data_IF_809959884409
#
_entry.id   IF_809959884409
#
_cell.length_a   1.000
_cell.length_b   1.000
_cell.length_c   1.000
_cell.angle_alpha   90.00
_cell.angle_beta   90.00
_cell.angle_gamma   90.00
#
_symmetry.space_group_name_H-M   'P 1'
#
loop_
_entity.id
_entity.type
_entity.pdbx_description
1 polymer ?
#
# COMPACT_ATOMS: atom_id res chain seq x y z
N UNK A 1 -39.85 10.93 27.52
CA UNK A 1 -38.71 10.19 26.38
C UNK A 1 -37.92 11.76 26.18
N UNK A 2 -36.60 10.96 26.24
CA UNK A 2 -35.37 12.52 25.59
C UNK A 2 -33.90 11.84 26.34
N UNK A 3 -33.92 11.31 27.50
CA UNK A 3 -32.57 11.05 27.34
C UNK A 3 -31.90 10.18 27.11
N UNK A 4 -32.56 8.62 26.90
CA UNK A 4 -32.05 7.14 26.47
C UNK A 4 -31.96 7.56 24.92
N UNK A 5 -32.76 8.34 24.06
CA UNK A 5 -32.20 8.38 22.67
C UNK A 5 -31.08 9.18 22.35
N UNK A 6 -30.70 9.95 23.63
CA UNK A 6 -29.75 11.57 23.07
C UNK A 6 -28.29 10.22 23.68
N UNK A 7 -28.51 9.26 24.08
CA UNK A 7 -27.37 8.45 25.14
C UNK A 7 -26.91 7.50 24.41
N UNK A 8 -28.23 6.37 23.48
CA UNK A 8 -28.02 5.49 22.22
C UNK A 8 -27.02 6.46 21.09
N UNK A 9 -27.66 7.54 20.83
CA UNK A 9 -27.12 8.22 19.28
C UNK A 9 -25.57 8.66 19.73
N UNK A 10 -25.18 8.77 20.89
CA UNK A 10 -23.94 9.41 21.29
C UNK A 10 -22.81 8.19 20.91
N UNK A 11 -23.70 6.74 21.95
CA UNK A 11 -22.36 5.67 21.99
C UNK A 11 -22.36 5.00 20.03
N UNK A 12 -23.55 5.32 19.26
CA UNK A 12 -23.58 4.64 17.98
C UNK A 12 -22.27 5.68 17.41
N UNK A 13 -22.34 7.06 17.42
CA UNK A 13 -21.54 7.89 16.70
C UNK A 13 -20.16 8.04 17.04
N UNK A 14 -20.15 7.51 18.16
CA UNK A 14 -18.13 7.17 18.58
C UNK A 14 -18.16 5.41 18.45
N UNK A 15 -18.99 4.64 18.23
CA UNK A 15 -18.80 3.61 17.69
C UNK A 15 -18.34 3.78 16.30
N UNK A 16 -19.39 4.48 15.70
CA UNK A 16 -19.06 4.51 14.02
C UNK A 16 -17.22 5.44 13.65
N UNK A 17 -17.25 6.67 14.34
CA UNK A 17 -15.98 7.30 14.62
C UNK A 17 -14.57 5.91 14.82
N UNK A 18 -14.77 5.28 15.73
CA UNK A 18 -13.93 4.03 15.93
C UNK A 18 -14.07 3.28 14.87
N UNK A 19 -14.43 2.76 14.31
CA UNK A 19 -14.73 2.08 12.91
C UNK A 19 -14.08 2.33 11.80
N UNK A 20 -14.30 3.62 11.70
CA UNK A 20 -13.66 4.70 10.54
C UNK A 20 -12.34 4.63 10.85
N UNK A 21 -11.82 4.95 11.78
CA UNK A 21 -10.21 4.95 12.63
C UNK A 21 -10.02 3.59 12.13
N UNK A 22 -10.69 2.35 12.80
CA UNK A 22 -10.14 1.09 12.54
C UNK A 22 -9.89 0.76 11.11
N UNK A 23 -10.59 1.13 10.09
CA UNK A 23 -10.55 0.95 8.63
C UNK A 23 -9.57 1.80 7.76
N UNK A 24 -9.08 3.18 8.39
CA UNK A 24 -8.30 3.84 7.59
C UNK A 24 -6.92 3.23 8.25
N UNK A 25 -6.84 2.72 9.50
CA UNK A 25 -4.94 2.01 9.95
C UNK A 25 -5.26 0.63 9.07
N UNK A 26 -6.58 0.25 8.58
CA UNK A 26 -6.21 -1.16 8.50
C UNK A 26 -5.72 -1.19 6.49
N UNK A 27 -6.56 -0.02 6.24
CA UNK A 27 -6.04 0.87 4.71
C UNK A 27 -4.56 1.08 4.52
N UNK A 28 -4.05 1.45 5.40
CA UNK A 28 -2.76 2.09 5.58
C UNK A 28 -1.54 0.86 5.58
N UNK A 29 -2.59 -0.15 6.27
CA UNK A 29 -1.34 -1.45 6.78
C UNK A 29 -1.10 -2.46 5.59
N UNK A 30 -2.42 -2.35 4.40
CA UNK A 30 -2.33 -2.68 3.32
C UNK A 30 -1.69 -2.68 2.55
N UNK A 31 -1.43 -1.14 2.55
CA UNK A 31 -0.75 -0.01 1.35
C UNK A 31 1.04 -0.48 1.89
N UNK A 32 1.00 -0.12 2.66
CA UNK A 32 2.66 -0.67 3.68
C UNK A 32 2.80 -1.59 2.93
N UNK A 33 1.98 -3.04 3.49
CA UNK A 33 2.26 -4.14 2.81
C UNK A 33 2.86 -4.42 1.23
N UNK A 34 1.61 -3.84 0.57
CA UNK A 34 2.37 -3.25 -1.14
C UNK A 34 2.95 -3.10 -1.27
N UNK A 35 3.22 -2.52 -0.28
CA UNK A 35 5.13 -1.73 -0.65
C UNK A 35 5.93 -2.32 -0.92
N UNK A 36 6.10 -2.80 0.72
CA UNK A 36 7.52 -3.52 0.85
C UNK A 36 6.90 -4.79 -0.09
N UNK A 37 6.24 -5.69 -0.73
CA UNK A 37 6.25 -6.32 -1.37
C UNK A 37 6.65 -5.98 -3.04
N UNK A 38 5.91 -5.05 -3.10
CA UNK A 38 6.71 -4.69 -4.57
C UNK A 38 8.30 -4.07 -4.21
N UNK A 39 9.01 -3.52 -3.18
CA UNK A 39 9.96 -3.78 -3.14
C UNK A 39 10.82 -4.71 -3.19
N UNK A 40 10.41 -5.83 -2.62
CA UNK A 40 11.20 -7.03 -2.48
C UNK A 40 11.04 -7.43 -4.11
N UNK A 41 10.08 -7.75 -4.97
CA UNK A 41 9.86 -8.15 -6.36
C UNK A 41 10.99 -7.25 -6.98
N UNK A 42 11.30 -6.11 -6.70
CA UNK A 42 12.00 -5.07 -7.53
C UNK A 42 13.79 -5.26 -6.66
N UNK A 43 13.92 -6.32 -5.97
CA UNK A 43 14.99 -7.05 -5.18
C UNK A 43 15.17 -7.79 -5.89
N UNK A 44 14.37 -8.72 -6.41
CA UNK A 44 14.60 -9.94 -7.23
C UNK A 44 14.17 -11.44 -6.56
N UNK A 45 13.46 -10.74 -5.29
CA UNK A 45 12.84 -11.47 -4.26
C UNK A 45 11.16 -11.88 -4.63
N UNK A 46 10.90 -13.03 -4.05
CA UNK A 46 9.19 -13.24 -3.72
C UNK A 46 8.70 -13.15 -5.20
N UNK A 47 9.24 -13.18 -6.51
CA UNK A 47 8.88 -13.57 -7.66
C UNK A 47 7.56 -14.39 -8.01
N UNK A 48 7.29 -15.29 -7.17
CA UNK A 48 6.50 -16.77 -7.04
C UNK A 48 5.35 -16.21 -7.47
N UNK A 49 4.15 -16.40 -8.06
CA UNK A 49 2.96 -16.04 -7.92
C UNK A 49 2.86 -14.58 -9.24
N UNK A 50 3.85 -14.34 -9.77
CA UNK A 50 3.86 -13.01 -10.93
C UNK A 50 3.82 -14.20 -12.32
N UNK A 51 2.72 -13.86 -12.81
CA UNK A 51 2.49 -13.71 -14.17
C UNK A 51 3.91 -13.57 -15.25
N UNK A 52 3.69 -14.00 -15.93
CA UNK A 52 4.79 -13.73 -17.08
C UNK A 52 5.06 -12.44 -17.56
N UNK A 53 3.72 -12.18 -17.74
CA UNK A 53 3.76 -10.67 -18.39
C UNK A 53 4.11 -9.45 -17.23
N UNK A 54 4.10 -9.83 -16.07
CA UNK A 54 4.06 -9.14 -14.70
C UNK A 54 5.88 -8.66 -14.98
N UNK A 55 6.05 -10.45 -14.71
CA UNK A 55 7.53 -10.30 -14.58
C UNK A 55 8.38 -9.67 -15.82
N UNK A 56 7.88 -10.02 -17.52
CA UNK A 56 8.35 -9.05 -18.30
C UNK A 56 8.22 -7.38 -17.98
N UNK A 57 7.47 -6.85 -17.20
CA UNK A 57 7.30 -5.34 -17.11
C UNK A 57 7.82 -5.15 -15.70
N UNK A 58 8.18 -6.14 -14.76
CA UNK A 58 9.29 -5.43 -13.86
C UNK A 58 10.86 -5.61 -14.96
N UNK A 59 10.95 -6.58 -15.48
CA UNK A 59 12.10 -6.60 -16.20
C UNK A 59 12.29 -5.35 -17.07
N UNK A 60 11.31 -4.70 -17.41
CA UNK A 60 11.30 -3.21 -18.50
C UNK A 60 11.87 -1.94 -17.42
N UNK A 61 11.22 -2.16 -16.07
CA UNK A 61 11.03 -1.15 -15.31
C UNK A 61 12.68 -1.21 -14.29
N UNK A 62 12.93 -2.27 -14.12
CA UNK A 62 14.44 -2.23 -13.52
C UNK A 62 15.41 -2.00 -14.55
N UNK A 63 15.02 -2.51 -15.23
CA UNK A 63 16.32 -1.79 -16.82
C UNK A 63 16.38 -0.26 -17.24
N UNK A 64 15.19 -0.30 -17.40
CA UNK A 64 15.09 1.60 -17.36
C UNK A 64 15.89 2.35 -16.51
N UNK A 65 15.15 1.99 -15.32
CA UNK A 65 15.75 2.76 -13.94
C UNK A 65 17.60 2.13 -13.75
N UNK A 66 18.06 1.21 -14.31
CA UNK A 66 19.65 0.74 -14.19
C UNK A 66 20.05 2.04 -15.26
N UNK A 67 19.44 2.48 -16.15
CA UNK A 67 19.77 3.27 -17.61
C UNK A 67 20.09 4.64 -16.85
N UNK A 68 18.68 4.97 -16.00
CA UNK A 68 18.91 6.13 -15.52
C UNK A 68 20.02 6.64 -14.41
N UNK A 69 20.15 5.27 -13.48
CA UNK A 69 21.34 5.59 -12.84
C UNK A 69 22.97 5.59 -13.25
N UNK A 70 22.63 5.09 -14.68
CA UNK A 70 23.83 5.21 -15.16
C UNK A 70 23.93 6.74 -15.99
N UNK A 71 22.98 6.82 -16.25
CA UNK A 71 22.85 8.22 -17.47
C UNK A 71 23.46 9.42 -15.95
N UNK A 72 22.59 9.11 -14.73
CA UNK A 72 23.33 10.23 -13.79
C UNK A 72 24.56 10.43 -13.06
N UNK A 73 25.54 8.99 -13.65
CA UNK A 73 26.53 8.84 -13.16
C UNK A 73 27.99 8.75 -14.27
N UNK A 74 27.23 9.05 -15.66
CA UNK A 74 28.08 9.61 -16.82
C UNK A 74 27.87 11.04 -17.08
N UNK A 75 27.17 11.93 -16.03
CA UNK A 75 26.92 13.16 -16.19
C UNK A 75 28.21 13.93 -14.76
N UNK A 76 28.86 13.15 -14.30
CA UNK A 76 29.96 13.86 -13.55
C UNK A 76 31.37 13.58 -14.19
#
# INVERSE_FOLDING_TARGET
>A
MDLEWLELSHDEHEIEKQNAHRAKVKALKDDLSQLRLTCLHMMGQRLDGLSFKELQHLEDQLSNGLLSVKDKKGQF
#
